data_IF_035500021650
#
_entry.id   IF_035500021650
#
_cell.length_a   1.000
_cell.length_b   1.000
_cell.length_c   1.000
_cell.angle_alpha   90.00
_cell.angle_beta   90.00
_cell.angle_gamma   90.00
#
_symmetry.space_group_name_H-M   'P 1'
#
loop_
_entity.id
_entity.type
_entity.pdbx_description
1 polymer ?
#
# COMPACT_ATOMS: atom_id res chain seq x y z
N UNK A 1 -1.09 25.68 20.48
CA UNK A 1 -0.37 26.72 19.96
C UNK A 1 0.00 26.16 18.44
N UNK A 2 -0.16 26.89 17.17
CA UNK A 2 -0.18 26.31 15.81
C UNK A 2 -0.32 25.20 15.20
N UNK A 3 -1.47 24.54 14.99
CA UNK A 3 -1.67 23.44 14.07
C UNK A 3 -1.42 24.62 13.11
N UNK A 4 -0.22 23.95 12.45
CA UNK A 4 0.02 24.47 11.07
C UNK A 4 -1.16 24.11 10.06
N UNK A 5 -1.59 25.80 9.25
CA UNK A 5 -2.52 25.11 8.32
C UNK A 5 -2.05 24.30 7.28
N UNK A 6 -3.24 23.53 6.50
CA UNK A 6 -3.25 22.95 5.32
C UNK A 6 -3.27 23.77 4.21
N UNK A 7 -1.77 23.67 3.79
CA UNK A 7 -1.50 25.31 3.28
C UNK A 7 -1.95 24.60 1.86
N UNK A 8 -2.77 24.98 0.82
CA UNK A 8 -3.41 24.49 -0.36
C UNK A 8 -2.40 24.55 -1.60
N UNK A 9 -2.06 23.88 -2.13
CA UNK A 9 -1.09 23.56 -3.15
C UNK A 9 -0.31 24.76 -4.03
N UNK A 10 0.32 25.70 -4.30
CA UNK A 10 0.94 26.55 -5.68
C UNK A 10 0.80 26.03 -6.62
N UNK A 11 -0.17 26.07 -7.51
CA UNK A 11 0.18 26.22 -9.02
C UNK A 11 1.11 25.64 -9.64
N UNK A 12 2.71 25.66 -8.78
CA UNK A 12 4.09 25.26 -9.39
C UNK A 12 3.61 24.03 -8.93
N UNK A 13 3.25 23.43 -7.36
CA UNK A 13 3.58 22.59 -6.78
C UNK A 13 2.54 21.41 -7.16
N UNK A 14 1.31 22.05 -8.09
CA UNK A 14 0.20 21.09 -8.67
C UNK A 14 0.53 20.69 -10.13
N UNK A 15 1.57 21.41 -10.76
CA UNK A 15 2.37 20.96 -12.13
C UNK A 15 3.34 19.54 -11.94
N UNK A 16 3.96 20.34 -10.78
CA UNK A 16 5.01 18.55 -10.35
C UNK A 16 4.49 17.63 -9.62
N UNK A 17 3.29 18.19 -8.81
CA UNK A 17 2.39 16.84 -8.57
C UNK A 17 2.27 16.22 -9.41
N UNK A 18 1.03 16.54 -10.63
CA UNK A 18 0.75 15.86 -12.19
C UNK A 18 2.20 15.82 -13.28
N UNK A 19 3.34 16.00 -13.12
CA UNK A 19 3.97 15.22 -13.74
C UNK A 19 5.11 14.32 -12.74
N UNK A 20 5.23 14.18 -11.89
CA UNK A 20 5.74 13.30 -10.62
C UNK A 20 5.70 11.28 -11.12
N UNK A 21 4.12 11.59 -11.69
CA UNK A 21 4.04 10.06 -11.85
C UNK A 21 3.44 9.74 -13.09
N UNK A 22 3.81 9.20 -13.73
CA UNK A 22 3.49 8.08 -14.88
C UNK A 22 1.93 7.68 -14.53
N UNK A 23 0.89 8.18 -15.19
CA UNK A 23 -0.38 7.71 -15.09
C UNK A 23 -0.82 6.00 -15.12
N UNK A 24 0.82 5.53 -15.76
CA UNK A 24 -0.04 4.14 -15.92
C UNK A 24 0.74 3.46 -14.64
N UNK A 25 1.51 3.99 -13.88
CA UNK A 25 2.25 3.39 -12.60
C UNK A 25 1.06 3.43 -11.78
N UNK A 26 0.24 4.87 -11.68
CA UNK A 26 -0.41 4.90 -11.03
C UNK A 26 -1.89 3.92 -10.68
N UNK A 27 -2.73 4.05 -12.14
CA UNK A 27 -3.72 3.30 -12.38
C UNK A 27 -3.28 1.54 -12.24
N UNK A 28 -2.02 0.74 -12.00
CA UNK A 28 -1.68 -0.22 -11.61
C UNK A 28 -2.06 -0.30 -10.58
N UNK A 29 -1.17 0.83 -9.14
CA UNK A 29 -1.46 0.84 -8.25
C UNK A 29 -2.93 0.58 -8.10
N UNK A 30 -4.15 1.55 -8.33
CA UNK A 30 -5.69 1.87 -7.75
C UNK A 30 -5.63 0.11 -7.60
N UNK A 31 -5.63 -0.35 -8.96
CA UNK A 31 -6.65 -1.31 -9.09
C UNK A 31 -5.74 -2.67 -7.92
N UNK A 32 -4.69 -2.54 -7.66
CA UNK A 32 -3.82 -3.06 -6.78
C UNK A 32 -4.38 -2.93 -5.40
N UNK A 33 -4.78 -2.49 -4.81
CA UNK A 33 -4.86 -1.34 -4.02
C UNK A 33 -6.34 -1.27 -3.25
N UNK A 34 -7.61 -1.24 -4.47
CA UNK A 34 -8.70 -1.64 -4.19
C UNK A 34 -8.87 -3.32 -4.27
N UNK A 35 -8.00 -4.12 -4.65
CA UNK A 35 -8.22 -5.26 -4.42
C UNK A 35 -7.72 -5.84 -2.51
N UNK A 36 -7.21 -5.01 -2.28
CA UNK A 36 -6.32 -5.06 -0.83
C UNK A 36 -7.64 -4.81 0.09
N UNK A 37 -8.36 -3.38 -0.10
CA UNK A 37 -9.54 -3.16 0.36
C UNK A 37 -10.67 -3.99 0.37
N UNK A 38 -10.87 -4.45 -0.75
CA UNK A 38 -11.96 -5.57 -0.99
C UNK A 38 -11.27 -6.51 0.20
N UNK A 39 -10.34 -7.49 0.49
CA UNK A 39 -9.73 -8.04 1.19
C UNK A 39 -9.75 -7.94 2.94
N UNK A 40 -9.60 -6.34 2.88
CA UNK A 40 -9.77 -5.97 4.41
C UNK A 40 -10.92 -6.25 4.77
N UNK A 41 -11.66 -5.43 3.78
CA UNK A 41 -13.63 -5.39 4.31
C UNK A 41 -14.02 -7.07 4.79
N UNK A 42 -13.58 -7.72 3.80
CA UNK A 42 -14.34 -9.30 4.03
C UNK A 42 -13.41 -9.82 5.69
N UNK A 43 -12.39 -9.44 5.69
CA UNK A 43 -11.24 -9.70 7.07
C UNK A 43 -11.79 -9.31 7.86
N UNK A 44 -12.81 -8.35 7.99
CA UNK A 44 -12.78 -7.10 8.76
C UNK A 44 -11.74 -6.25 9.88
N UNK A 45 -10.84 -5.85 8.55
CA UNK A 45 -9.77 -4.92 9.25
C UNK A 45 -9.67 -3.97 8.48
N UNK A 46 -8.73 -2.58 8.90
CA UNK A 46 -9.00 -1.53 8.54
C UNK A 46 -7.86 -1.32 7.73
N UNK A 47 -7.95 -0.87 5.92
CA UNK A 47 -6.87 -0.99 5.39
C UNK A 47 -6.30 0.74 5.17
N UNK A 48 -6.19 1.53 6.09
CA UNK A 48 -5.49 2.85 6.29
C UNK A 48 -5.64 3.37 7.46
N UNK A 49 -4.91 3.68 8.57
CA UNK A 49 -3.60 3.06 8.23
C UNK A 49 -3.59 1.64 8.81
N UNK A 50 -3.14 0.75 7.73
CA UNK A 50 -2.68 -1.02 7.36
C UNK A 50 -1.91 -1.80 8.66
N UNK A 51 -3.21 -2.17 9.58
CA UNK A 51 -2.29 -2.94 10.80
C UNK A 51 -0.94 -3.87 9.91
N UNK A 52 0.00 -4.22 10.81
CA UNK A 52 0.84 -5.07 9.95
C UNK A 52 -0.35 -6.83 10.20
N UNK A 53 -0.64 -7.15 10.84
CA UNK A 53 -1.59 -8.30 11.02
C UNK A 53 -2.00 -8.39 9.93
N UNK A 54 -3.06 -7.11 8.77
CA UNK A 54 -3.77 -7.75 8.00
C UNK A 54 -3.04 -7.42 6.75
N UNK A 55 -2.27 -6.90 6.65
CA UNK A 55 -0.92 -7.17 5.43
C UNK A 55 -0.30 -8.87 4.99
N UNK A 56 0.02 -9.10 6.54
CA UNK A 56 0.34 -10.33 6.30
C UNK A 56 -0.56 -11.55 6.12
N UNK A 57 -1.92 -11.07 6.79
CA UNK A 57 -2.88 -12.18 6.77
C UNK A 57 -3.48 -11.99 5.24
N UNK A 58 -3.01 -10.61 4.25
CA UNK A 58 -3.69 -10.59 3.15
C UNK A 58 -2.07 -11.44 2.33
N UNK A 59 -1.27 -11.31 2.45
CA UNK A 59 0.43 -11.92 1.92
C UNK A 59 0.07 -13.30 2.01
N UNK A 60 -0.61 -14.12 3.00
CA UNK A 60 -0.86 -15.23 3.09
C UNK A 60 -1.98 -15.81 2.04
N UNK A 61 -3.12 -15.26 2.19
CA UNK A 61 -4.40 -15.30 1.26
C UNK A 61 -4.10 -15.17 -0.39
N UNK A 62 -2.94 -14.48 -0.03
CA UNK A 62 -2.59 -14.63 -1.62
C UNK A 62 -1.63 -15.95 -2.06
N UNK A 63 -0.66 -16.17 -1.09
CA UNK A 63 0.09 -17.82 -1.41
C UNK A 63 -0.44 -18.47 -1.55
N UNK A 64 -1.44 -18.93 -0.96
CA UNK A 64 -2.55 -20.11 -0.65
C UNK A 64 -3.87 -19.95 -2.25
N UNK A 65 -3.61 -19.03 -2.41
CA UNK A 65 -3.91 -18.54 -3.73
C UNK A 65 -2.77 -18.92 -4.76
N UNK A 66 -2.13 -19.53 -4.75
CA UNK A 66 -0.96 -19.36 -5.89
C UNK A 66 -0.62 -18.40 -6.74
N UNK A 67 -0.77 -17.09 -5.87
CA UNK A 67 -0.06 -15.79 -6.88
C UNK A 67 1.24 -16.17 -6.62
N UNK A 68 1.37 -15.36 -7.94
CA UNK A 68 2.87 -15.43 -7.92
C UNK A 68 3.72 -14.05 -6.96
N UNK A 69 5.31 -13.84 -6.89
CA UNK A 69 5.93 -13.41 -5.90
C UNK A 69 5.65 -11.96 -6.48
N UNK A 70 5.86 -12.02 -7.78
CA UNK A 70 6.29 -10.59 -8.45
C UNK A 70 4.16 -10.15 -8.56
N UNK A 71 3.07 -10.80 -8.60
CA UNK A 71 1.87 -10.03 -7.55
C UNK A 71 1.93 -9.39 -6.76
N UNK A 72 2.38 -10.38 -5.70
CA UNK A 72 2.35 -9.84 -4.50
C UNK A 72 3.06 -8.69 -3.87
N UNK A 73 4.32 -8.78 -4.40
CA UNK A 73 5.38 -7.06 -4.40
C UNK A 73 4.64 -6.48 -5.00
N UNK A 74 4.14 -6.17 -6.25
CA UNK A 74 3.36 -5.00 -7.04
C UNK A 74 2.23 -4.68 -5.61
N UNK A 75 1.79 -5.68 -4.96
CA UNK A 75 0.54 -5.27 -4.23
C UNK A 75 1.00 -4.79 -2.85
N UNK A 76 2.23 -5.11 -2.26
CA UNK A 76 2.81 -4.42 -1.23
C UNK A 76 3.48 -2.68 -1.48
N UNK A 77 3.69 -3.03 -2.86
CA UNK A 77 3.86 -1.26 -3.26
C UNK A 77 2.87 -0.56 -3.83
N UNK A 78 2.03 -1.19 -3.74
CA UNK A 78 0.11 -0.03 -3.99
C UNK A 78 -0.15 0.02 -2.64
N UNK A 79 0.08 -0.42 -1.32
CA UNK A 79 -0.40 -0.71 -0.08
C UNK A 79 0.99 0.61 0.59
N UNK A 80 1.79 0.53 0.12
CA UNK A 80 2.78 1.40 0.31
C UNK A 80 2.59 3.32 0.34
N UNK A 81 2.32 2.61 -1.02
CA UNK A 81 1.99 3.96 -1.98
C UNK A 81 0.63 4.68 -1.50
N UNK A 82 0.14 3.75 -0.97
CA UNK A 82 -1.82 3.96 -0.50
C UNK A 82 -0.99 4.94 0.72
N UNK A 83 -0.38 4.41 1.86
CA UNK A 83 0.45 4.96 3.42
C UNK A 83 0.54 6.17 2.59
N UNK A 84 2.14 6.30 2.10
CA UNK A 84 2.52 7.22 1.90
C UNK A 84 1.82 8.62 0.94
N UNK A 85 0.52 8.24 0.59
CA UNK A 85 0.06 9.48 -0.03
C UNK A 85 -1.10 10.30 0.78
N UNK A 86 -1.10 9.89 2.24
CA UNK A 86 -1.63 10.24 2.85
C UNK A 86 -0.99 10.39 4.06
N UNK A 87 0.40 10.72 4.16
CA UNK A 87 1.76 10.78 4.89
C UNK A 87 1.73 9.80 6.38
N UNK A 88 1.38 8.40 5.89
CA UNK A 88 1.10 7.51 6.72
C UNK A 88 2.79 6.94 6.71
N UNK A 89 3.45 6.22 7.79
CA UNK A 89 4.56 4.92 7.78
C UNK A 89 4.37 4.28 6.79
N UNK A 90 5.63 3.58 6.02
CA UNK A 90 5.59 2.51 5.69
C UNK A 90 5.22 1.08 6.31
N UNK A 91 3.89 0.75 6.22
CA UNK A 91 3.61 -0.34 6.78
C UNK A 91 4.43 -1.99 6.21
N UNK A 92 4.98 -1.50 5.20
CA UNK A 92 5.48 -3.00 4.77
C UNK A 92 6.81 -3.37 5.14
N UNK A 93 7.70 -2.00 6.13
CA UNK A 93 8.87 -2.18 6.91
C UNK A 93 8.65 -3.13 8.10
N UNK A 94 7.58 -3.08 8.95
CA UNK A 94 7.15 -3.92 9.95
C UNK A 94 7.78 -5.33 10.09
N UNK A 95 8.86 -5.74 11.27
CA UNK A 95 9.32 -7.11 11.07
C UNK A 95 8.24 -7.83 11.06
N UNK A 96 7.16 -8.21 11.30
CA UNK A 96 6.36 -8.74 11.06
C UNK A 96 5.81 -9.06 9.44
N UNK A 97 5.65 -8.34 9.03
CA UNK A 97 5.70 -8.13 7.53
C UNK A 97 6.84 -8.94 6.92
N UNK A 98 7.93 -8.58 6.86
CA UNK A 98 9.38 -8.85 6.49
C UNK A 98 9.46 -10.14 6.67
N UNK A 99 9.11 -10.69 7.77
CA UNK A 99 9.14 -12.76 8.27
C UNK A 99 8.61 -12.96 7.33
N UNK A 100 7.12 -12.97 7.62
CA UNK A 100 6.62 -13.70 6.42
C UNK A 100 6.37 -13.30 4.91
N UNK A 101 7.39 -12.14 4.47
CA UNK A 101 7.09 -12.27 2.98
C UNK A 101 8.31 -12.82 2.60
N UNK A 102 9.74 -12.79 3.57
CA UNK A 102 10.55 -13.68 3.43
C UNK A 102 9.93 -15.30 3.10
N UNK A 103 9.85 -15.58 4.19
CA UNK A 103 8.81 -16.63 4.21
C UNK A 103 8.48 -17.25 2.88
N UNK A 104 7.51 -16.45 2.60
CA UNK A 104 6.37 -16.66 1.05
C UNK A 104 7.43 -16.71 -0.26
N UNK A 105 8.31 -15.89 -0.44
CA UNK A 105 9.63 -16.23 -1.37
C UNK A 105 10.48 -17.36 -1.68
N UNK A 106 10.65 -18.44 0.01
CA UNK A 106 11.27 -19.50 -0.45
C UNK A 106 10.47 -20.59 -0.48
N UNK A 107 9.36 -20.48 -0.72
CA UNK A 107 8.38 -21.61 -1.15
C UNK A 107 7.35 -21.79 -2.10
#
# INVERSE_FOLDING_TARGET
TVVAADAALTDAELRYVAAARAANTVRGYRSDWAEFISWCTGANTEPLPADPAAITGYLTTLAERGAKVGTMSRRLSAIKFAHSVHDLPDPTTNARVLAVWEGIRRT
#
